data_IF_996211081918
#
_entry.id   IF_996211081918
#
_cell.length_a   1.000
_cell.length_b   1.000
_cell.length_c   1.000
_cell.angle_alpha   90.00
_cell.angle_beta   90.00
_cell.angle_gamma   90.00
#
_symmetry.space_group_name_H-M   'P 1'
#
loop_
_entity.id
_entity.type
_entity.pdbx_description
1 polymer ?
#
# COMPACT_ATOMS: atom_id res chain seq x y z
N UNK A 1 -11.56 45.38 -12.57
CA UNK A 1 -11.27 44.88 -11.45
C UNK A 1 -10.94 43.57 -11.69
N UNK A 2 -9.88 43.06 -11.30
CA UNK A 2 -9.88 41.27 -12.22
C UNK A 2 -10.15 40.42 -10.93
N UNK A 3 -10.41 39.60 -10.58
CA UNK A 3 -10.32 38.82 -9.50
C UNK A 3 -9.04 38.16 -9.83
N UNK A 4 -7.51 38.09 -8.87
CA UNK A 4 -7.10 37.02 -8.84
C UNK A 4 -7.05 35.70 -8.16
N UNK A 5 -7.36 34.74 -9.24
CA UNK A 5 -7.68 33.47 -8.54
C UNK A 5 -6.27 32.95 -7.68
N UNK A 6 -6.92 32.58 -6.70
CA UNK A 6 -5.37 32.28 -5.68
C UNK A 6 -5.20 30.57 -6.23
N UNK A 7 -3.76 30.62 -6.70
CA UNK A 7 -3.49 28.99 -6.25
C UNK A 7 -3.22 28.52 -5.77
N UNK A 8 -4.14 26.95 -5.58
CA UNK A 8 -4.07 26.08 -4.62
C UNK A 8 -2.27 26.13 -3.92
N UNK A 9 -2.04 25.43 -2.89
CA UNK A 9 -0.67 24.91 -2.46
C UNK A 9 -0.09 24.11 -2.79
N UNK A 10 0.31 23.88 -4.11
CA UNK A 10 1.13 22.08 -4.71
C UNK A 10 1.59 21.39 -3.97
N UNK A 11 0.80 20.01 -3.45
CA UNK A 11 1.38 18.94 -2.99
C UNK A 11 2.42 18.81 -3.40
N UNK A 12 3.58 19.38 -3.09
CA UNK A 12 5.25 18.65 -2.88
C UNK A 12 5.43 17.59 -2.88
N UNK A 13 5.09 17.07 -4.18
CA UNK A 13 5.57 15.47 -4.06
C UNK A 13 7.08 15.12 -4.15
N UNK A 14 7.30 14.84 -2.70
CA UNK A 14 8.28 14.54 -1.91
C UNK A 14 9.19 13.31 -2.84
N UNK A 15 10.58 13.20 -3.03
CA UNK A 15 10.90 12.70 -3.89
C UNK A 15 10.82 10.96 -3.55
N UNK A 16 10.38 9.77 -3.51
CA UNK A 16 10.74 8.95 -3.35
C UNK A 16 12.30 8.34 -2.54
N UNK A 17 11.93 8.16 -0.92
CA UNK A 17 13.88 8.53 -0.78
C UNK A 17 14.24 7.30 -1.51
N UNK A 18 15.41 7.13 -2.49
CA UNK A 18 16.09 6.52 -3.05
C UNK A 18 17.05 6.03 -2.20
N UNK A 19 16.60 5.15 -1.44
CA UNK A 19 17.67 4.53 -0.45
C UNK A 19 18.50 3.11 -1.81
N UNK A 20 19.20 3.88 -2.25
CA UNK A 20 20.15 3.08 -3.00
C UNK A 20 21.06 2.40 -1.63
N UNK A 21 20.21 1.52 -1.16
CA UNK A 21 20.85 1.09 -0.18
C UNK A 21 21.99 0.08 -0.59
N UNK A 22 23.52 0.87 -0.01
CA UNK A 22 24.55 0.70 -0.48
C UNK A 22 25.09 -0.28 0.62
N UNK A 23 24.19 -1.56 0.95
CA UNK A 23 24.55 -2.13 2.07
C UNK A 23 24.35 -3.65 1.49
N UNK A 24 25.42 -3.85 0.53
CA UNK A 24 25.03 -5.14 -0.35
C UNK A 24 26.16 -6.22 0.04
N UNK A 25 26.91 -6.31 1.09
CA UNK A 25 27.97 -6.99 1.98
C UNK A 25 27.54 -7.59 3.03
N UNK A 26 27.66 -6.40 4.19
CA UNK A 26 27.20 -6.67 5.35
C UNK A 26 25.84 -7.43 5.73
N UNK A 27 24.72 -6.61 5.21
CA UNK A 27 23.59 -7.04 5.40
C UNK A 27 23.54 -8.73 5.03
N UNK A 28 23.95 -9.03 4.11
CA UNK A 28 23.99 -10.57 3.52
C UNK A 28 24.68 -11.42 4.73
N UNK A 29 26.20 -11.07 5.15
CA UNK A 29 26.30 -11.32 6.05
C UNK A 29 26.20 -12.08 7.37
N UNK A 30 25.32 -10.98 7.73
CA UNK A 30 24.40 -10.85 8.49
C UNK A 30 23.58 -11.91 8.54
N UNK A 31 22.96 -12.02 7.66
CA UNK A 31 21.37 -12.96 6.95
C UNK A 31 22.20 -14.38 7.21
N UNK A 32 23.51 -14.20 6.52
CA UNK A 32 24.10 -15.90 6.67
C UNK A 32 24.34 -16.68 8.01
N UNK A 33 24.67 -15.53 8.51
CA UNK A 33 25.29 -16.05 10.53
C UNK A 33 23.53 -15.74 10.69
N UNK A 34 22.76 -15.18 10.72
CA UNK A 34 21.31 -15.49 11.97
C UNK A 34 20.44 -16.81 10.74
N UNK A 35 20.66 -17.11 10.13
CA UNK A 35 19.90 -18.36 9.51
C UNK A 35 20.08 -19.83 10.57
N UNK A 36 18.87 -20.61 11.44
CA UNK A 36 18.98 -21.58 12.13
C UNK A 36 20.08 -22.72 11.57
N UNK A 37 19.73 -22.58 10.63
CA UNK A 37 20.75 -23.84 10.11
C UNK A 37 22.15 -23.53 10.14
N UNK A 38 22.86 -22.59 9.42
CA UNK A 38 24.58 -21.94 9.94
C UNK A 38 24.33 -22.08 11.01
N UNK A 39 23.88 -21.43 11.94
CA UNK A 39 23.71 -21.99 13.42
C UNK A 39 23.92 -23.28 14.65
N UNK A 40 23.25 -24.05 13.74
CA UNK A 40 23.16 -25.42 13.82
C UNK A 40 24.36 -25.78 13.35
N UNK A 41 24.83 -25.96 12.15
CA UNK A 41 26.11 -26.34 11.73
C UNK A 41 27.39 -25.67 12.21
N UNK A 42 27.64 -24.67 13.07
CA UNK A 42 28.55 -24.16 13.37
C UNK A 42 28.71 -24.37 14.85
N UNK A 43 27.18 -24.66 15.37
CA UNK A 43 27.49 -25.06 16.97
C UNK A 43 27.86 -26.50 16.83
N UNK A 44 27.35 -27.81 15.68
CA UNK A 44 27.65 -28.87 15.94
C UNK A 44 28.50 -29.15 15.61
N UNK A 45 29.27 -28.05 14.40
CA UNK A 45 31.30 -28.47 14.31
C UNK A 45 32.11 -27.86 15.20
N UNK A 46 31.44 -26.66 15.99
CA UNK A 46 32.48 -26.25 17.35
C UNK A 46 32.11 -27.74 18.06
N UNK A 47 31.02 -28.17 18.76
CA UNK A 47 30.95 -29.53 19.56
C UNK A 47 31.63 -30.51 19.19
N UNK A 48 31.92 -30.71 17.71
CA UNK A 48 32.58 -31.53 16.95
C UNK A 48 34.28 -31.55 17.37
N UNK A 49 34.28 -30.19 16.95
CA UNK A 49 36.15 -29.56 17.10
C UNK A 49 36.40 -30.00 18.83
N UNK A 50 35.60 -29.77 19.37
CA UNK A 50 35.46 -29.41 20.81
C UNK A 50 36.20 -30.44 21.75
N UNK A 51 35.40 -31.97 21.11
CA UNK A 51 35.67 -33.19 21.75
C UNK A 51 36.69 -33.85 21.30
N UNK A 52 37.20 -33.59 19.59
CA UNK A 52 38.44 -34.04 19.24
C UNK A 52 39.88 -33.65 19.27
N UNK A 53 39.50 -32.66 19.48
CA UNK A 53 41.14 -31.85 19.31
C UNK A 53 41.42 -30.75 20.36
N UNK A 54 40.31 -30.40 21.22
CA UNK A 54 39.97 -29.58 22.30
C UNK A 54 39.65 -27.70 21.64
N UNK A 55 40.23 -26.86 22.40
CA UNK A 55 39.96 -25.68 21.83
C UNK A 55 40.84 -25.12 20.57
N UNK A 56 41.50 -25.78 19.71
CA UNK A 56 42.04 -25.66 18.71
C UNK A 56 41.18 -26.24 17.59
N UNK A 57 40.58 -27.55 17.79
CA UNK A 57 39.41 -28.28 16.76
C UNK A 57 38.15 -27.25 17.05
N UNK A 58 37.85 -26.38 17.91
CA UNK A 58 37.12 -25.60 18.07
C UNK A 58 36.98 -24.04 17.25
N UNK A 59 38.74 -23.71 17.09
CA UNK A 59 38.97 -22.41 16.40
C UNK A 59 39.01 -22.84 14.85
N UNK A 60 39.12 -24.36 14.73
CA UNK A 60 39.66 -24.46 13.17
C UNK A 60 38.08 -24.59 12.37
N UNK A 61 37.18 -25.38 12.85
CA UNK A 61 35.55 -25.99 13.36
C UNK A 61 35.21 -24.10 12.47
N UNK A 62 35.18 -23.55 13.71
CA UNK A 62 34.43 -22.31 13.39
C UNK A 62 35.39 -21.21 12.24
N UNK A 63 36.82 -21.45 11.42
CA UNK A 63 37.04 -21.05 10.91
C UNK A 63 36.26 -21.57 9.20
N UNK A 64 36.49 -22.27 9.54
CA UNK A 64 36.33 -23.94 8.39
C UNK A 64 34.52 -22.76 7.90
N UNK A 65 33.85 -23.19 9.10
CA UNK A 65 32.00 -22.41 8.67
C UNK A 65 32.30 -20.91 8.25
N UNK A 66 33.14 -20.49 8.79
CA UNK A 66 33.16 -18.63 8.18
C UNK A 66 33.92 -18.95 6.49
N UNK A 67 34.39 -19.41 6.02
CA UNK A 67 35.44 -19.94 4.71
C UNK A 67 33.92 -20.29 4.12
N UNK A 68 33.61 -21.45 4.69
CA UNK A 68 32.01 -22.18 3.98
C UNK A 68 31.11 -21.24 3.86
N UNK A 69 31.12 -20.58 4.60
CA UNK A 69 29.79 -19.16 4.67
C UNK A 69 30.30 -18.24 3.27
N UNK A 70 31.54 -17.79 3.38
CA UNK A 70 31.82 -16.52 2.60
C UNK A 70 32.23 -17.50 1.32
N UNK A 71 32.25 -18.39 1.00
CA UNK A 71 32.33 -18.65 -0.27
C UNK A 71 31.15 -19.53 -0.95
N UNK A 72 30.25 -19.70 0.25
CA UNK A 72 28.71 -20.01 -0.08
C UNK A 72 28.26 -18.81 -0.70
N UNK A 73 28.25 -17.71 -0.13
CA UNK A 73 28.08 -16.29 -1.05
C UNK A 73 28.56 -16.09 -1.97
N UNK A 74 29.41 -16.53 -2.90
CA UNK A 74 29.97 -16.62 -4.16
C UNK A 74 28.81 -16.89 -5.00
N UNK A 75 28.04 -18.36 -4.61
CA UNK A 75 27.29 -19.12 -5.44
C UNK A 75 26.13 -18.36 -5.97
N UNK A 76 25.96 -17.77 -7.33
CA UNK A 76 24.33 -17.38 -7.71
C UNK A 76 23.61 -17.76 -7.23
N UNK A 77 23.21 -19.48 -6.95
CA UNK A 77 22.20 -19.88 -6.56
C UNK A 77 22.07 -19.36 -5.09
N UNK A 78 22.82 -19.40 -4.26
CA UNK A 78 22.07 -19.32 -2.54
C UNK A 78 21.99 -17.69 -2.88
N UNK A 79 22.52 -17.10 -3.01
CA UNK A 79 22.18 -15.33 -3.40
C UNK A 79 20.84 -15.20 -3.90
N UNK A 80 20.42 -15.89 -5.26
CA UNK A 80 18.81 -15.98 -5.69
C UNK A 80 18.29 -15.98 -4.50
N UNK A 81 18.23 -17.62 -3.86
CA UNK A 81 17.67 -17.62 -2.35
C UNK A 81 17.13 -16.94 -1.67
N UNK A 82 18.59 -16.13 -1.31
CA UNK A 82 18.79 -15.24 -0.12
C UNK A 82 17.97 -13.57 -0.24
N UNK A 83 18.34 -13.01 -1.73
CA UNK A 83 17.05 -12.34 -2.34
C UNK A 83 15.59 -12.40 -2.33
N UNK A 84 15.26 -13.73 -2.75
CA UNK A 84 13.84 -14.01 -2.45
C UNK A 84 13.35 -13.89 -1.36
N UNK A 85 14.36 -14.46 -0.19
CA UNK A 85 13.87 -14.33 1.03
C UNK A 85 13.67 -13.47 1.89
N UNK A 86 14.29 -12.55 1.41
CA UNK A 86 14.53 -11.25 1.74
C UNK A 86 13.63 -10.04 1.08
N UNK A 87 13.11 -10.51 -0.31
CA UNK A 87 11.94 -9.87 -0.83
C UNK A 87 10.96 -9.80 0.34
N UNK A 88 10.37 -11.76 0.30
CA UNK A 88 9.12 -11.88 0.97
C UNK A 88 9.58 -11.42 2.55
N UNK A 89 10.65 -10.96 3.23
CA UNK A 89 10.35 -10.62 4.49
C UNK A 89 10.08 -9.09 4.53
N UNK A 90 10.60 -8.72 3.74
CA UNK A 90 10.38 -6.97 3.71
C UNK A 90 8.95 -6.96 2.94
N UNK A 91 8.29 -7.55 2.12
CA UNK A 91 6.94 -8.14 1.90
C UNK A 91 5.79 -7.70 3.43
N UNK A 92 6.09 -8.76 3.97
CA UNK A 92 5.57 -9.66 5.09
C UNK A 92 5.29 -8.20 6.23
N UNK A 93 6.90 -7.92 6.36
CA UNK A 93 7.25 -6.54 7.56
C UNK A 93 6.08 -5.39 6.81
N UNK A 94 6.36 -4.80 5.62
CA UNK A 94 5.41 -3.90 5.13
C UNK A 94 3.58 -4.34 5.40
N UNK A 95 3.12 -5.51 5.05
CA UNK A 95 2.10 -5.73 5.05
C UNK A 95 1.66 -5.87 6.66
N UNK A 96 2.43 -6.43 7.58
CA UNK A 96 2.48 -6.39 8.81
C UNK A 96 2.33 -4.43 9.67
N UNK A 97 3.26 -3.34 9.20
CA UNK A 97 2.83 -2.04 9.35
C UNK A 97 1.59 -2.08 8.76
N UNK A 98 1.12 -2.20 7.86
CA UNK A 98 -0.15 -1.96 7.28
C UNK A 98 -1.25 -1.86 8.13
N UNK A 99 -1.51 -3.29 8.26
CA UNK A 99 -2.38 -3.62 9.55
C UNK A 99 -2.20 -3.17 10.35
N UNK A 100 -0.92 -3.00 11.25
CA UNK A 100 -0.97 -2.37 12.81
C UNK A 100 -1.87 -0.71 12.50
N UNK A 101 -1.12 -0.45 11.74
CA UNK A 101 -1.93 1.03 11.01
C UNK A 101 -3.80 1.07 10.89
N UNK A 102 -3.41 0.45 10.53
CA UNK A 102 -5.56 0.10 10.24
C UNK A 102 -6.03 -0.85 11.40
N UNK A 103 -5.14 -1.11 12.44
CA UNK A 103 -6.07 -1.81 13.29
C UNK A 103 -7.40 -0.85 13.68
N UNK A 104 -6.90 0.73 14.24
CA UNK A 104 -7.61 1.45 14.78
C UNK A 104 -8.89 1.95 13.67
N UNK A 105 -8.95 1.55 12.60
CA UNK A 105 -10.15 1.81 11.90
C UNK A 105 -11.47 1.36 11.41
N UNK A 106 -11.87 0.14 12.79
CA UNK A 106 -12.16 -0.56 12.39
C UNK A 106 -12.79 -1.92 11.52
N UNK A 107 -13.21 -3.09 11.77
CA UNK A 107 -13.45 -4.21 10.90
C UNK A 107 -13.61 -3.86 9.75
N UNK A 108 -14.48 -3.04 8.91
CA UNK A 108 -14.85 -2.62 7.78
C UNK A 108 -13.85 -2.43 7.15
N UNK A 109 -12.95 -1.51 7.43
CA UNK A 109 -11.75 -0.85 6.81
C UNK A 109 -11.10 -1.95 6.41
N UNK A 110 -10.65 -3.38 7.32
CA UNK A 110 -9.71 -4.26 7.57
C UNK A 110 -9.98 -4.83 6.21
N UNK A 111 -11.41 -5.37 5.90
CA UNK A 111 -11.88 -6.23 5.23
C UNK A 111 -11.75 -6.17 4.01
N UNK A 112 -11.97 -4.72 3.65
CA UNK A 112 -11.67 -3.31 2.37
C UNK A 112 -10.28 -3.93 1.86
N UNK A 113 -9.47 -3.67 3.01
CA UNK A 113 -7.83 -3.95 2.56
C UNK A 113 -7.28 -5.04 2.44
N UNK A 114 -8.08 -6.01 2.85
CA UNK A 114 -7.70 -7.60 2.90
C UNK A 114 -8.13 -7.81 1.13
N UNK A 115 -9.65 -7.82 0.67
CA UNK A 115 -9.73 -8.03 -0.64
C UNK A 115 -8.78 -7.00 -1.52
N UNK A 116 -8.69 -5.91 -1.22
CA UNK A 116 -7.69 -5.31 -2.57
C UNK A 116 -6.19 -5.69 -2.58
N UNK A 117 -6.32 -6.56 -1.05
CA UNK A 117 -4.73 -6.80 -0.89
C UNK A 117 -4.58 -7.78 -1.99
N UNK A 118 -5.34 -8.63 -1.95
CA UNK A 118 -5.90 -9.84 -2.42
C UNK A 118 -6.09 -9.67 -4.38
N UNK A 119 -6.63 -8.84 -4.67
CA UNK A 119 -6.31 -8.11 -6.15
C UNK A 119 -5.34 -8.11 -6.55
N UNK A 120 -4.69 -7.22 -5.80
CA UNK A 120 -3.18 -6.34 -5.93
C UNK A 120 -2.06 -7.97 -6.27
N UNK A 121 -2.43 -9.10 -5.17
CA UNK A 121 -1.73 -9.86 -5.38
C UNK A 121 -1.72 -11.08 -6.38
N UNK A 122 -3.07 -10.97 -6.85
CA UNK A 122 -3.39 -11.53 -8.59
C UNK A 122 -2.89 -10.51 -9.25
N UNK A 123 -3.16 -9.11 -9.25
CA UNK A 123 -2.39 -8.65 -10.39
C UNK A 123 -0.86 -8.93 -10.78
N UNK A 124 -0.43 -9.11 -9.65
CA UNK A 124 1.54 -9.30 -9.39
C UNK A 124 1.42 -10.45 -10.08
N UNK A 125 0.61 -11.47 -9.82
CA UNK A 125 1.08 -12.99 -9.93
C UNK A 125 1.08 -13.14 -12.15
N UNK A 126 -0.51 -12.39 -12.39
CA UNK A 126 -0.59 -12.37 -13.36
C UNK A 126 0.26 -11.10 -14.97
N UNK A 127 -0.25 -10.26 -14.34
CA UNK A 127 1.06 -9.19 -14.73
C UNK A 127 1.89 -8.43 -13.68
N UNK A 128 3.36 -8.74 -13.73
CA UNK A 128 4.42 -8.06 -13.00
C UNK A 128 4.87 -6.60 -13.34
N UNK A 129 4.56 -6.66 -14.62
CA UNK A 129 5.22 -5.07 -15.62
C UNK A 129 3.77 -4.26 -14.99
N UNK A 130 2.74 -4.68 -15.39
CA UNK A 130 1.36 -3.69 -15.21
C UNK A 130 1.64 -3.06 -13.65
N UNK A 131 1.46 -4.40 -12.81
CA UNK A 131 1.65 -3.85 -11.31
C UNK A 131 2.66 -3.12 -10.87
N UNK A 132 3.76 -3.22 -11.30
CA UNK A 132 4.75 -1.60 -11.24
C UNK A 132 4.56 -0.67 -11.87
N UNK A 133 3.88 -0.56 -13.40
CA UNK A 133 3.90 0.57 -14.17
C UNK A 133 2.52 1.16 -12.97
N UNK A 134 1.39 0.96 -12.30
CA UNK A 134 0.65 1.70 -11.38
C UNK A 134 1.07 1.59 -10.07
N UNK A 135 2.03 1.25 -9.85
CA UNK A 135 2.42 1.22 -8.09
C UNK A 135 2.11 0.73 -7.36
N UNK A 136 1.53 -0.40 -7.54
CA UNK A 136 0.11 -1.38 -6.97
C UNK A 136 0.39 -1.26 -5.38
N UNK A 137 1.35 -1.59 -5.13
CA UNK A 137 2.06 -1.60 -3.54
C UNK A 137 1.91 0.00 -3.03
N UNK A 138 2.39 0.72 -3.22
CA UNK A 138 2.32 2.52 -3.23
C UNK A 138 0.94 2.59 -3.13
N UNK A 139 0.16 2.26 -3.93
CA UNK A 139 -1.77 2.61 -3.76
C UNK A 139 -2.29 1.77 -2.64
N UNK A 140 -1.57 0.93 -2.03
CA UNK A 140 -1.88 0.14 -0.87
C UNK A 140 -1.40 0.93 -0.04
N UNK A 141 -0.68 1.27 0.13
CA UNK A 141 0.03 2.38 1.59
C UNK A 141 -0.67 3.55 1.12
N UNK A 142 -0.75 4.13 0.04
CA UNK A 142 -1.89 5.26 0.13
C UNK A 142 -3.50 4.91 0.48
N UNK A 143 -4.20 4.41 0.17
CA UNK A 143 -5.40 3.40 1.14
C UNK A 143 -5.17 3.52 2.31
N UNK A 144 -3.92 2.87 3.07
CA UNK A 144 -3.67 2.51 4.08
C UNK A 144 -3.88 4.46 5.30
N UNK A 145 -2.95 5.40 4.25
CA UNK A 145 -2.95 6.23 5.00
C UNK A 145 -4.29 7.05 5.23
N UNK A 146 -5.31 7.18 3.42
CA UNK A 146 -6.25 7.83 3.95
C UNK A 146 -7.42 7.09 4.32
N UNK A 147 -7.02 6.08 4.88
CA UNK A 147 -7.78 5.22 6.17
C UNK A 147 -8.18 6.07 6.92
N UNK A 148 -6.95 5.50 7.55
CA UNK A 148 -6.18 6.35 8.95
C UNK A 148 -7.08 7.70 9.48
N UNK A 149 -6.36 8.89 8.38
CA UNK A 149 -6.78 10.08 8.62
C UNK A 149 -8.57 10.09 8.40
N UNK A 150 -9.23 9.58 7.70
CA UNK A 150 -10.91 9.56 7.52
C UNK A 150 -11.34 9.34 9.11
N UNK A 151 -10.50 8.17 9.38
CA UNK A 151 -11.05 7.60 10.97
C UNK A 151 -10.37 8.28 11.77
N UNK A 152 -9.40 9.08 11.90
CA UNK A 152 -8.78 10.43 12.45
C UNK A 152 -10.01 11.25 12.59
N UNK A 153 -10.78 12.25 11.67
CA UNK A 153 -11.49 13.43 11.43
C UNK A 153 -13.23 12.66 11.82
N UNK A 154 -13.07 11.78 11.17
CA UNK A 154 -14.33 10.54 12.32
C UNK A 154 -14.34 11.02 13.94
N UNK A 155 -13.15 10.67 14.52
CA UNK A 155 -13.11 10.49 15.96
C UNK A 155 -12.98 12.02 16.42
N UNK A 156 -12.53 13.19 15.42
CA UNK A 156 -12.62 14.40 15.64
C UNK A 156 -13.95 14.98 15.89
N UNK A 157 -14.88 14.69 15.01
CA UNK A 157 -16.39 14.90 14.72
C UNK A 157 -16.94 14.39 15.38
N UNK A 158 -16.45 13.21 16.65
CA UNK A 158 -17.00 12.50 17.49
C UNK A 158 -16.75 13.53 18.87
N UNK A 159 -15.92 13.46 19.04
CA UNK A 159 -15.50 14.50 20.04
C UNK A 159 -15.75 16.23 19.98
N UNK A 160 -15.84 16.73 18.95
CA UNK A 160 -16.43 17.73 18.41
C UNK A 160 -18.39 17.78 18.75
N UNK A 161 -18.82 16.91 19.22
CA UNK A 161 -20.34 16.40 19.77
C UNK A 161 -20.82 16.22 19.01
N UNK A 162 -21.68 14.31 19.07
CA UNK A 162 -22.74 13.77 18.74
C UNK A 162 -23.79 14.53 19.03
N UNK A 163 -24.63 14.83 18.64
CA UNK A 163 -25.63 15.69 18.91
C UNK A 163 -26.23 16.86 20.02
N UNK A 164 -25.18 17.42 20.56
CA UNK A 164 -25.46 18.56 21.55
C UNK A 164 -25.03 19.83 21.23
N UNK A 165 -24.80 20.22 19.94
CA UNK A 165 -24.64 21.68 19.27
C UNK A 165 -26.17 21.75 18.58
N UNK A 166 -26.99 22.19 19.42
CA UNK A 166 -28.31 22.77 18.72
C UNK A 166 -28.24 23.89 17.13
N UNK A 167 -28.64 22.96 16.53
CA UNK A 167 -28.92 24.01 14.98
C UNK A 167 -29.64 25.00 15.58
N UNK A 168 -30.63 24.46 16.96
CA UNK A 168 -31.45 25.72 17.50
C UNK A 168 -31.01 26.80 18.64
N UNK A 169 -29.66 26.63 19.05
CA UNK A 169 -28.99 27.83 19.47
C UNK A 169 -28.93 28.67 18.34
N UNK A 170 -29.78 29.36 18.03
CA UNK A 170 -30.47 30.64 17.76
C UNK A 170 -29.21 31.77 18.33
N UNK A 171 -28.16 32.07 17.42
CA UNK A 171 -27.41 33.13 17.85
C UNK A 171 -27.86 34.26 18.07
N UNK A 172 -28.94 34.32 17.83
CA UNK A 172 -29.82 35.81 18.97
C UNK A 172 -30.04 35.63 20.43
N UNK A 173 -29.40 34.63 21.52
CA UNK A 173 -29.44 35.21 22.75
C UNK A 173 -28.36 36.26 22.81
N UNK A 174 -28.72 37.21 23.07
CA UNK A 174 -28.13 38.42 22.93
C UNK A 174 -27.68 38.77 25.18
N UNK A 175 -27.67 37.32 25.44
CA UNK A 175 -27.28 37.35 26.79
C UNK A 175 -26.04 36.67 26.88
N UNK A 176 -25.43 35.97 25.84
CA UNK A 176 -23.86 35.11 25.85
C UNK A 176 -22.80 36.16 25.24
N UNK A 177 -22.07 36.40 26.36
CA UNK A 177 -20.85 36.80 26.08
C UNK A 177 -20.06 36.77 24.70
N UNK A 178 -19.56 37.56 24.19
CA UNK A 178 -18.45 37.79 22.86
C UNK A 178 -17.76 36.31 22.96
N UNK A 179 -17.01 36.46 23.33
CA UNK A 179 -15.80 35.39 23.46
C UNK A 179 -16.26 34.01 23.57
N UNK A 180 -17.87 33.41 23.81
CA UNK A 180 -18.22 31.98 23.89
C UNK A 180 -18.77 31.89 22.82
N UNK A 181 -19.55 33.21 22.04
CA UNK A 181 -20.09 33.14 20.31
C UNK A 181 -18.63 32.97 19.38
N UNK A 182 -17.43 33.49 19.94
CA UNK A 182 -16.51 33.58 18.73
C UNK A 182 -16.13 32.01 19.00
N UNK A 183 -15.84 31.23 20.47
CA UNK A 183 -15.73 29.96 20.24
C UNK A 183 -16.65 29.08 19.78
N UNK A 184 -17.66 29.11 19.72
CA UNK A 184 -18.92 28.63 19.25
C UNK A 184 -18.93 28.72 17.54
N UNK A 185 -18.82 29.84 17.21
CA UNK A 185 -18.14 29.83 15.79
C UNK A 185 -17.30 29.19 14.97
N UNK A 186 -15.99 29.22 16.37
CA UNK A 186 -14.99 28.50 15.50
C UNK A 186 -14.98 26.96 15.57
N UNK A 187 -15.88 26.44 16.39
CA UNK A 187 -15.98 25.36 16.30
C UNK A 187 -16.96 24.65 15.28
N UNK A 188 -17.98 25.29 14.82
CA UNK A 188 -18.96 25.27 14.04
C UNK A 188 -17.99 24.82 12.71
N UNK A 189 -17.24 26.11 12.26
CA UNK A 189 -16.39 26.10 11.02
C UNK A 189 -15.38 24.91 11.39
N UNK A 190 -14.96 24.28 12.60
CA UNK A 190 -13.82 23.43 12.15
C UNK A 190 -14.63 22.36 11.79
N UNK A 191 -15.92 22.09 12.75
CA UNK A 191 -16.96 20.31 12.21
C UNK A 191 -17.18 20.51 10.94
N UNK A 192 -17.54 22.11 10.22
CA UNK A 192 -17.84 21.69 8.40
C UNK A 192 -16.76 21.25 7.96
N UNK A 193 -15.22 22.11 8.26
CA UNK A 193 -14.27 21.61 7.74
C UNK A 193 -13.76 20.11 7.70
N UNK A 194 -13.68 19.70 8.86
CA UNK A 194 -13.93 17.98 9.22
C UNK A 194 -14.75 17.66 8.18
N UNK A 195 -15.89 17.82 8.35
CA UNK A 195 -17.43 17.36 7.09
C UNK A 195 -16.61 16.96 5.97
N UNK A 196 -16.60 18.08 5.34
CA UNK A 196 -15.87 18.08 4.12
C UNK A 196 -14.39 17.14 3.75
N UNK A 197 -13.75 17.57 4.65
CA UNK A 197 -12.34 16.39 4.33
C UNK A 197 -12.98 14.68 4.80
N UNK A 198 -13.78 14.57 5.64
CA UNK A 198 -14.50 13.32 5.57
C UNK A 198 -14.80 12.57 4.56
N UNK A 199 -15.83 13.43 3.44
CA UNK A 199 -16.43 13.10 1.87
C UNK A 199 -15.18 13.20 1.19
N UNK A 200 -14.38 14.31 1.20
CA UNK A 200 -13.60 14.14 0.17
C UNK A 200 -12.21 12.61 0.50
N UNK A 201 -11.74 12.12 1.74
CA UNK A 201 -11.64 11.18 1.97
C UNK A 201 -12.29 9.79 1.47
N UNK A 202 -13.17 9.94 1.97
CA UNK A 202 -14.34 8.92 1.34
C UNK A 202 -14.17 8.73 -0.24
N UNK A 203 -14.10 9.68 -0.94
CA UNK A 203 -14.24 9.70 -2.75
C UNK A 203 -13.14 9.00 -2.58
N UNK A 204 -11.91 9.66 -2.40
CA UNK A 204 -10.73 9.49 -2.70
C UNK A 204 -10.03 7.79 -2.77
N UNK A 205 -10.65 7.30 -1.09
CA UNK A 205 -10.69 5.94 -0.98
C UNK A 205 -12.06 4.96 -1.89
N UNK A 206 -12.73 5.18 -2.29
CA UNK A 206 -13.87 4.83 -3.73
C UNK A 206 -12.89 4.67 -5.00
N UNK A 207 -12.53 5.82 -5.06
CA UNK A 207 -11.47 6.17 -6.20
C UNK A 207 -10.24 4.93 -6.09
N UNK A 208 -9.64 4.37 -5.32
CA UNK A 208 -8.17 3.65 -4.99
C UNK A 208 -9.00 2.40 -5.19
N UNK A 209 -10.19 1.84 -4.40
CA UNK A 209 -10.59 0.64 -4.79
C UNK A 209 -11.51 0.53 -6.21
N UNK A 210 -12.24 1.27 -6.79
CA UNK A 210 -12.42 1.23 -8.32
C UNK A 210 -10.88 0.84 -9.24
N UNK A 211 -9.88 1.68 -8.85
CA UNK A 211 -8.92 1.75 -10.33
C UNK A 211 -8.44 0.38 -9.82
N UNK A 212 -8.58 0.25 -8.45
CA UNK A 212 -7.82 -1.50 -8.43
C UNK A 212 -8.55 -2.84 -9.25
N UNK A 213 -9.62 -2.58 -8.60
CA UNK A 213 -10.95 -3.17 -9.64
C UNK A 213 -10.62 -3.38 -10.62
N UNK A 214 -10.76 -2.06 -11.62
CA UNK A 214 -10.51 -1.81 -13.14
C UNK A 214 -9.29 -2.56 -13.67
N UNK A 215 -8.01 -2.77 -13.00
CA UNK A 215 -6.50 -3.04 -12.94
C UNK A 215 -6.50 -4.78 -12.99
N UNK A 216 -7.08 -5.18 -12.21
CA UNK A 216 -7.58 -6.20 -11.64
C UNK A 216 -8.26 -7.00 -12.98
N UNK A 217 -9.53 -6.86 -13.38
CA UNK A 217 -10.61 -7.11 -14.85
C UNK A 217 -9.34 -6.87 -15.98
N UNK A 218 -8.52 -5.68 -16.40
CA UNK A 218 -7.67 -5.83 -17.20
C UNK A 218 -7.01 -6.61 -17.25
N UNK A 219 -6.61 -7.35 -16.36
CA UNK A 219 -5.40 -7.96 -16.04
C UNK A 219 -5.82 -9.96 -16.53
N UNK A 220 -7.17 -10.02 -15.82
CA UNK A 220 -7.87 -10.98 -15.62
C UNK A 220 -8.59 -11.48 -17.19
N UNK A 221 -8.54 -10.26 -18.08
CA UNK A 221 -9.14 -10.49 -19.64
C UNK A 221 -7.67 -11.14 -20.23
N UNK A 222 -7.81 -12.03 -20.45
CA UNK A 222 -6.87 -12.55 -21.48
C UNK A 222 -6.64 -11.56 -22.45
N UNK A 223 -5.47 -11.52 -23.35
CA UNK A 223 -5.41 -10.53 -24.18
C UNK A 223 -5.80 -11.19 -25.47
N UNK A 224 -7.26 -10.44 -25.77
CA UNK A 224 -8.42 -10.73 -27.20
C UNK A 224 -7.06 -11.21 -28.13
N UNK A 225 -6.42 -12.32 -29.10
CA UNK A 225 -5.87 -12.13 -29.80
C UNK A 225 -5.75 -10.76 -30.79
N UNK A 226 -4.99 -10.31 -31.29
CA UNK A 226 -5.10 -8.72 -31.96
C UNK A 226 -5.99 -8.74 -33.09
N UNK A 227 -6.22 -10.46 -33.83
CA UNK A 227 -6.99 -10.89 -35.00
C UNK A 227 -8.24 -10.89 -34.44
N UNK A 228 -9.07 -11.66 -33.13
CA UNK A 228 -9.79 -11.25 -32.44
C UNK A 228 -10.41 -10.08 -31.89
N UNK A 229 -9.48 -9.07 -31.74
CA UNK A 229 -9.55 -7.58 -31.72
C UNK A 229 -10.30 -7.08 -32.98
N UNK A 230 -9.80 -7.15 -33.43
CA UNK A 230 -10.03 -6.83 -35.16
C UNK A 230 -11.43 -7.26 -35.94
N UNK A 231 -11.60 -8.79 -35.59
CA UNK A 231 -13.12 -9.13 -35.72
C UNK A 231 -14.21 -8.10 -35.20
N UNK A 232 -13.92 -8.40 -33.60
CA UNK A 232 -15.30 -7.51 -32.84
C UNK A 232 -15.29 -6.66 -33.42
N UNK A 233 -13.98 -5.52 -33.50
CA UNK A 233 -14.22 -4.58 -34.50
C UNK A 233 -15.19 -4.23 -35.41
N UNK A 234 -14.66 -5.00 -36.49
CA UNK A 234 -15.44 -5.42 -37.04
C UNK A 234 -16.85 -5.27 -37.67
N UNK A 235 -17.24 -6.63 -36.65
CA UNK A 235 -18.69 -6.96 -36.04
C UNK A 235 -19.39 -5.62 -35.56
N UNK A 236 -18.98 -5.21 -34.45
CA UNK A 236 -19.49 -3.88 -34.22
C UNK A 236 -20.03 -2.90 -35.20
N UNK A 237 -18.96 -2.59 -36.59
CA UNK A 237 -19.10 -1.37 -37.57
C UNK A 237 -20.11 -2.40 -38.15
N UNK A 238 -20.09 -3.86 -38.39
CA UNK A 238 -21.37 -4.24 -39.21
C UNK A 238 -22.87 -3.87 -38.82
N UNK A 239 -22.84 -3.93 -37.86
CA UNK A 239 -24.18 -3.81 -36.68
C UNK A 239 -24.51 -2.49 -36.48
N UNK A 240 -23.41 -1.53 -36.66
CA UNK A 240 -23.55 0.02 -36.61
C UNK A 240 -24.35 0.23 -37.93
N UNK A 241 -23.95 -0.45 -38.84
CA UNK A 241 -24.53 -0.16 -40.62
C UNK A 241 -25.82 -0.92 -40.25
N UNK A 242 -26.06 -1.78 -40.04
CA UNK A 242 -27.47 -2.40 -39.83
C UNK A 242 -28.37 -2.03 -39.05
N UNK A 243 -28.09 -0.95 -37.67
CA UNK A 243 -28.51 -0.19 -36.73
C UNK A 243 -29.25 1.16 -38.01
N UNK A 244 -27.98 1.01 -38.39
CA UNK A 244 -28.53 2.59 -39.74
C UNK A 244 -29.69 2.33 -40.15
N UNK A 245 -29.70 1.81 -41.35
CA UNK A 245 -30.14 1.02 -42.17
C UNK A 245 -31.85 0.38 -41.65
N UNK A 246 -31.47 -0.07 -40.23
CA UNK A 246 -33.13 -0.24 -39.67
C UNK A 246 -33.86 0.82 -39.54
N UNK A 247 -33.01 1.75 -39.19
CA UNK A 247 -33.49 3.53 -38.86
C UNK A 247 -34.05 4.30 -39.69
N UNK A 248 -33.23 4.05 -40.76
CA UNK A 248 -33.89 4.55 -42.13
C UNK A 248 -34.88 4.08 -43.01
N UNK A 249 -35.34 2.56 -42.40
CA UNK A 249 -35.87 1.84 -43.10
C UNK A 249 -37.60 2.14 -42.31
N UNK A 250 -37.37 2.34 -40.98
CA UNK A 250 -38.61 2.80 -39.38
C UNK A 250 -38.74 4.42 -40.09
N UNK A 251 -38.13 5.14 -40.73
CA UNK A 251 -38.80 6.53 -40.78
C UNK A 251 -39.45 6.62 -42.23
#
# INVERSE_FOLDING_TARGET
MQPTVASPPGLVLAPPPALTARNTSLTYVRGAVGSPICVAVAVFAACVGLGYAGLVGALLSMVAVIVMGVSSTRYAFVRRHLDRQAEVRDRCRRESARLKLLRPTGPVRQQQYIELRELVEEIERSDPNEAKRFDMQDLLDHFVRLATSHQRCLEALRLAGSHDLPHTIALTDGTRSKRRRDIMARRLRHREECLRRVEQLADELEAIDELVRLVAQRVACPALDPDLEREIERRLWELDEVDAALQQLSA
#
